data_IF_371083278805
#
_entry.id   IF_371083278805
#
_cell.length_a   1.000
_cell.length_b   1.000
_cell.length_c   1.000
_cell.angle_alpha   90.00
_cell.angle_beta   90.00
_cell.angle_gamma   90.00
#
_symmetry.space_group_name_H-M   'P 1'
#
loop_
_entity.id
_entity.type
_entity.pdbx_description
1 polymer ?
#
# COMPACT_ATOMS: atom_id res chain seq x y z
N UNK A 1 -13.20 -10.13 5.08
CA UNK A 1 -11.97 -10.06 5.81
C UNK A 1 -12.93 -8.36 6.51
N UNK A 2 -12.70 -8.35 8.39
CA UNK A 2 -13.45 -7.57 9.03
C UNK A 2 -12.23 -6.55 9.64
N UNK A 3 -12.32 -5.23 9.88
CA UNK A 3 -11.14 -4.76 10.67
C UNK A 3 -11.79 -4.68 12.08
N UNK A 4 -11.28 -4.07 12.65
CA UNK A 4 -11.19 -4.33 14.36
C UNK A 4 -12.39 -3.70 14.79
N UNK A 5 -12.92 -2.37 14.00
CA UNK A 5 -14.63 -2.06 14.48
C UNK A 5 -15.44 -2.82 14.00
N UNK A 6 -15.31 -3.54 13.43
CA UNK A 6 -16.24 -4.54 13.12
C UNK A 6 -16.73 -4.26 11.43
N UNK A 7 -16.17 -3.47 10.96
CA UNK A 7 -16.19 -3.12 9.53
C UNK A 7 -15.73 -3.85 8.69
N UNK A 8 -16.45 -4.35 7.12
CA UNK A 8 -15.89 -5.20 6.27
C UNK A 8 -14.76 -4.14 5.31
N UNK A 9 -13.56 -4.97 5.22
CA UNK A 9 -12.38 -4.71 4.42
C UNK A 9 -12.65 -4.66 3.13
N UNK A 10 -12.19 -3.93 2.24
CA UNK A 10 -12.54 -4.22 1.00
C UNK A 10 -11.46 -4.84 0.28
N UNK A 11 -10.45 -4.95 0.80
CA UNK A 11 -9.76 -5.90 0.46
C UNK A 11 -8.06 -5.68 1.28
N UNK A 12 -7.33 -6.32 1.47
CA UNK A 12 -5.76 -6.20 2.01
C UNK A 12 -5.18 -6.94 1.04
N UNK A 13 -4.25 -6.52 0.59
CA UNK A 13 -2.97 -6.92 -0.16
C UNK A 13 -2.06 -7.92 0.69
N UNK A 14 -1.93 -7.86 2.26
CA UNK A 14 -0.97 -8.84 2.93
C UNK A 14 -2.07 -9.97 3.16
N UNK A 15 -3.29 -9.63 3.95
CA UNK A 15 -4.20 -11.21 4.06
C UNK A 15 -4.29 -11.91 2.57
N UNK A 16 -4.27 -11.29 0.93
CA UNK A 16 -4.43 -12.08 0.01
C UNK A 16 -3.32 -12.83 -0.47
N UNK A 17 -2.07 -12.45 0.42
CA UNK A 17 -0.92 -12.83 0.10
C UNK A 17 -1.07 -14.45 1.17
N UNK A 18 -1.09 -14.28 1.51
CA UNK A 18 -1.70 -15.37 2.97
C UNK A 18 -3.22 -16.13 2.34
N UNK A 19 -4.00 -16.06 2.00
CA UNK A 19 -4.90 -16.36 1.07
C UNK A 19 -4.03 -17.59 -0.13
N UNK A 20 -3.73 -16.91 -0.54
CA UNK A 20 -3.34 -17.35 -2.01
C UNK A 20 -1.94 -18.49 -1.56
N UNK A 21 -1.11 -18.76 -0.39
CA UNK A 21 -0.20 -19.37 0.08
C UNK A 21 -1.11 -20.53 0.79
N UNK A 22 -2.47 -20.35 1.43
CA UNK A 22 -3.04 -21.25 2.19
C UNK A 22 -3.43 -22.04 1.15
N UNK A 23 -4.38 -21.49 0.30
CA UNK A 23 -5.05 -22.42 -0.77
C UNK A 23 -3.78 -23.42 -1.61
N UNK A 24 -2.85 -23.02 -1.91
CA UNK A 24 -1.55 -23.84 -2.40
C UNK A 24 -1.13 -25.01 -1.62
N UNK A 25 -0.44 -24.16 -0.52
CA UNK A 25 0.21 -25.35 0.68
C UNK A 25 -0.77 -26.14 1.40
N UNK A 26 -1.96 -26.11 1.40
CA UNK A 26 -2.91 -27.06 1.73
C UNK A 26 -3.58 -27.81 0.80
N UNK A 27 -2.98 -28.14 -0.23
CA UNK A 27 -3.00 -28.75 -1.50
C UNK A 27 -4.93 -28.48 -1.85
N UNK A 28 -5.69 -27.26 -1.30
CA UNK A 28 -6.97 -26.75 -1.86
C UNK A 28 -6.46 -26.24 -3.54
N UNK A 29 -5.70 -25.80 -4.18
CA UNK A 29 -5.40 -26.19 -5.65
C UNK A 29 -3.90 -26.80 -6.26
N UNK A 30 -4.10 -26.63 -6.88
CA UNK A 30 -2.39 -26.94 -7.67
C UNK A 30 -2.04 -25.92 -8.39
N UNK A 31 -3.00 -24.76 -8.89
CA UNK A 31 -2.81 -23.97 -10.17
C UNK A 31 -1.92 -22.83 -8.89
N UNK A 32 -0.88 -22.21 -10.08
CA UNK A 32 0.28 -20.91 -9.25
C UNK A 32 -0.22 -19.83 -9.71
N UNK A 33 -1.78 -19.44 -10.74
CA UNK A 33 -2.03 -18.49 -10.40
C UNK A 33 -3.79 -18.43 -10.19
N UNK A 34 -4.09 -17.36 -9.18
CA UNK A 34 -5.48 -17.43 -8.52
C UNK A 34 -6.31 -16.39 -8.39
N UNK A 35 -7.66 -16.36 -9.45
CA UNK A 35 -8.57 -15.15 -9.20
C UNK A 35 -9.13 -15.24 -7.68
N UNK A 36 -8.95 -14.02 -7.19
CA UNK A 36 -9.96 -13.88 -5.91
C UNK A 36 -10.60 -13.17 -5.79
N UNK A 37 -11.81 -13.47 -5.67
CA UNK A 37 -12.75 -12.03 -5.48
C UNK A 37 -13.02 -11.84 -3.96
N UNK A 38 -13.03 -10.25 -4.38
CA UNK A 38 -12.91 -9.48 -3.35
C UNK A 38 -14.08 -8.13 -3.69
N UNK A 39 -14.22 -7.55 -2.21
CA UNK A 39 -15.36 -6.03 -2.08
C UNK A 39 -14.82 -5.44 -3.23
N UNK A 40 -13.38 -5.42 -3.63
CA UNK A 40 -12.30 -4.53 -4.53
C UNK A 40 -12.54 -5.03 -6.07
N UNK A 41 -13.55 -5.81 -6.10
CA UNK A 41 -13.40 -6.60 -7.69
C UNK A 41 -12.47 -7.87 -7.55
N UNK A 42 -12.24 -8.85 -8.70
CA UNK A 42 -11.65 -9.85 -8.52
C UNK A 42 -10.07 -9.15 -9.11
N UNK A 43 -9.04 -9.98 -7.98
CA UNK A 43 -7.31 -10.09 -7.84
C UNK A 43 -6.97 -11.01 -8.37
N UNK A 44 -5.79 -10.97 -9.32
CA UNK A 44 -4.99 -11.63 -10.10
C UNK A 44 -3.94 -11.96 -9.14
N UNK A 45 -3.53 -13.46 -8.25
CA UNK A 45 -2.51 -13.54 -7.66
C UNK A 45 -1.50 -14.59 -8.30
N UNK A 46 -0.16 -14.44 -8.50
CA UNK A 46 0.61 -15.32 -9.38
C UNK A 46 1.94 -16.40 -7.71
N UNK A 47 1.32 -17.40 -7.63
CA UNK A 47 2.43 -17.68 -6.81
C UNK A 47 3.77 -17.90 -7.14
N UNK A 48 4.46 -17.38 -6.27
CA UNK A 48 5.74 -18.44 -6.44
C UNK A 48 6.29 -19.20 -5.86
N UNK A 49 6.43 -20.56 -6.25
CA UNK A 49 6.31 -21.78 -5.54
C UNK A 49 7.71 -22.37 -5.90
N UNK A 50 8.07 -22.67 -4.49
CA UNK A 50 10.12 -23.04 -4.58
C UNK A 50 9.81 -23.98 -3.62
N UNK A 51 10.42 -25.63 -3.86
CA UNK A 51 9.76 -26.70 -3.20
C UNK A 51 9.12 -27.23 -2.75
N UNK A 52 8.28 -27.27 -2.98
CA UNK A 52 6.42 -27.60 -3.69
C UNK A 52 5.61 -26.06 -2.61
N UNK A 53 6.24 -25.40 -1.94
CA UNK A 53 5.88 -24.37 -0.74
C UNK A 53 5.74 -23.07 -1.49
N UNK A 54 4.61 -22.08 -1.37
CA UNK A 54 5.30 -20.58 -1.63
C UNK A 54 5.57 -19.93 -0.90
N UNK A 55 6.77 -19.17 -1.07
CA UNK A 55 7.62 -18.27 -0.90
C UNK A 55 7.03 -17.17 -0.75
N UNK A 56 6.25 -16.43 -1.93
CA UNK A 56 6.05 -14.89 -2.06
C UNK A 56 4.72 -14.76 -2.97
N UNK A 57 3.96 -14.33 -3.36
CA UNK A 57 2.83 -14.08 -3.97
C UNK A 57 2.98 -12.54 -4.54
N UNK A 58 2.88 -12.06 -5.93
CA UNK A 58 2.71 -11.06 -6.53
C UNK A 58 1.00 -10.93 -6.65
N UNK A 59 0.51 -10.17 -6.81
CA UNK A 59 -0.74 -9.45 -6.36
C UNK A 59 -1.05 -8.01 -7.64
N UNK A 60 -1.90 -8.55 -8.59
CA UNK A 60 -2.47 -7.51 -9.27
C UNK A 60 -3.30 -6.40 -8.41
N UNK A 61 -2.68 -5.37 -7.84
CA UNK A 61 -3.19 -4.23 -6.97
C UNK A 61 -4.37 -3.24 -7.93
N UNK A 62 -4.29 -3.23 -9.65
CA UNK A 62 -4.90 -2.26 -10.25
C UNK A 62 -3.98 -1.18 -10.14
N UNK A 63 -4.92 -0.38 -11.06
CA UNK A 63 -3.81 1.04 -11.91
C UNK A 63 -4.40 1.87 -10.63
N UNK A 64 -3.35 2.61 -10.50
CA UNK A 64 -3.52 3.99 -9.50
C UNK A 64 -4.12 5.01 -10.19
N UNK A 65 -5.01 5.54 -9.06
CA UNK A 65 -5.91 6.83 -9.71
C UNK A 65 -5.42 8.08 -9.49
N UNK A 66 -5.33 9.29 -9.84
CA UNK A 66 -4.35 10.40 -9.80
C UNK A 66 -4.67 11.67 -9.72
N UNK A 67 -6.46 11.09 -10.29
CA UNK A 67 -7.45 12.57 -10.55
C UNK A 67 -8.16 12.94 -9.15
N UNK A 68 -7.89 14.13 -8.70
CA UNK A 68 -8.33 14.55 -6.61
C UNK A 68 -9.83 14.35 -6.52
N UNK A 69 -10.78 14.57 -7.64
CA UNK A 69 -11.93 13.61 -7.46
C UNK A 69 -12.45 12.60 -7.21
N UNK A 70 -11.21 11.03 -7.56
CA UNK A 70 -11.25 9.88 -7.61
C UNK A 70 -10.73 9.54 -6.34
N UNK A 71 -10.10 10.50 -5.85
CA UNK A 71 -9.12 10.22 -4.54
C UNK A 71 -9.85 9.93 -3.35
N UNK A 72 -10.60 10.98 -2.77
CA UNK A 72 -10.78 12.57 -2.78
C UNK A 72 -10.22 13.25 -2.29
N UNK A 73 -9.57 14.27 -3.55
CA UNK A 73 -8.68 15.75 -2.30
C UNK A 73 -9.43 17.18 -2.87
N UNK A 74 -9.89 18.16 -1.73
CA UNK A 74 -10.36 19.04 -1.92
C UNK A 74 -9.01 20.37 -2.17
N UNK A 75 -8.32 20.04 -3.70
CA UNK A 75 -7.38 20.89 -4.20
C UNK A 75 -7.58 21.22 -5.60
N UNK A 76 -7.29 22.46 -5.93
CA UNK A 76 -8.23 22.81 -7.55
C UNK A 76 -6.77 22.47 -8.01
N UNK A 77 -7.20 22.05 -9.47
CA UNK A 77 -6.73 21.52 -10.41
C UNK A 77 -6.19 19.99 -10.72
N UNK A 78 -5.35 20.02 -11.64
CA UNK A 78 -5.55 18.32 -11.69
C UNK A 78 -4.74 17.31 -11.54
N UNK A 79 -3.98 15.90 -11.62
CA UNK A 79 -3.05 15.66 -10.76
C UNK A 79 -2.73 16.41 -9.28
N UNK A 80 -2.42 15.66 -8.23
CA UNK A 80 -1.95 16.46 -7.26
C UNK A 80 -0.58 15.63 -7.32
N UNK A 81 0.47 16.58 -7.85
CA UNK A 81 1.67 15.92 -7.54
C UNK A 81 3.10 16.59 -7.35
N UNK A 82 3.59 16.20 -6.04
CA UNK A 82 4.69 17.66 -5.81
C UNK A 82 4.03 19.10 -5.77
N UNK A 83 2.86 18.78 -4.88
CA UNK A 83 1.85 19.76 -4.57
C UNK A 83 2.07 20.86 -3.17
N UNK A 84 2.88 21.61 -3.24
CA UNK A 84 2.78 22.62 -1.89
C UNK A 84 1.62 23.11 -1.02
N UNK A 85 1.15 22.36 0.10
CA UNK A 85 0.15 22.56 0.33
C UNK A 85 0.57 23.06 1.96
N UNK A 86 -0.84 23.48 2.75
CA UNK A 86 -0.27 23.39 4.41
C UNK A 86 -1.41 22.35 5.01
N UNK A 87 0.03 21.64 5.36
CA UNK A 87 -0.70 20.28 6.69
C UNK A 87 -0.02 20.93 7.72
N UNK A 88 -0.61 20.40 9.38
CA UNK A 88 -0.07 20.12 10.63
C UNK A 88 0.76 21.80 10.66
N UNK A 89 0.01 22.96 10.38
CA UNK A 89 0.65 24.05 10.80
C UNK A 89 2.07 24.80 9.90
N UNK A 90 2.02 23.63 9.36
CA UNK A 90 3.35 23.38 8.31
C UNK A 90 3.42 23.54 6.88
N UNK A 91 4.35 23.72 5.77
CA UNK A 91 4.21 23.41 4.22
C UNK A 91 5.14 22.65 4.47
N UNK A 92 4.52 22.43 3.07
CA UNK A 92 4.18 20.35 3.10
C UNK A 92 4.14 20.25 1.70
N UNK A 93 4.96 19.35 0.88
CA UNK A 93 4.70 19.16 -0.84
C UNK A 93 4.00 17.78 -0.57
N UNK A 94 3.35 17.04 -1.16
CA UNK A 94 2.42 16.13 -1.11
C UNK A 94 1.94 15.54 -2.85
N UNK A 95 2.23 14.26 -2.52
CA UNK A 95 1.62 13.67 -4.24
C UNK A 95 0.28 13.17 -3.62
N UNK A 96 -0.85 13.05 -4.37
CA UNK A 96 -1.94 12.16 -4.04
C UNK A 96 -2.65 11.17 -4.72
N UNK A 97 -2.62 9.72 -4.28
CA UNK A 97 -2.84 9.10 -4.93
C UNK A 97 -4.27 8.01 -4.40
N UNK A 98 -5.02 7.38 -5.52
CA UNK A 98 -5.56 6.33 -4.51
C UNK A 98 -5.47 4.97 -5.31
N UNK A 99 -5.41 3.79 -4.43
CA UNK A 99 -4.98 2.61 -4.74
C UNK A 99 -6.47 1.66 -4.73
N UNK A 100 -7.79 2.32 -4.47
CA UNK A 100 -8.88 2.08 -4.19
C UNK A 100 -9.34 2.11 -2.82
N UNK A 101 -8.27 3.35 -2.34
CA UNK A 101 -8.39 3.65 -0.77
C UNK A 101 -7.76 4.96 -1.14
N UNK A 102 -7.81 6.30 -0.26
CA UNK A 102 -6.79 7.58 -0.50
C UNK A 102 -5.18 7.48 0.16
N UNK A 103 -4.31 7.88 -0.31
CA UNK A 103 -3.28 7.80 0.15
C UNK A 103 -3.04 9.30 -0.09
N UNK A 104 -2.24 10.43 1.03
CA UNK A 104 -1.13 10.92 0.71
C UNK A 104 0.08 10.76 0.75
N UNK A 105 0.71 11.32 0.19
CA UNK A 105 2.35 10.48 -0.03
C UNK A 105 3.20 11.50 0.08
N UNK A 106 4.49 12.01 1.19
CA UNK A 106 5.05 12.88 1.67
C UNK A 106 6.42 12.55 1.46
N UNK A 107 7.21 12.84 0.40
CA UNK A 107 8.85 12.78 0.10
C UNK A 107 9.94 13.44 1.75
N UNK A 108 10.46 12.85 2.09
CA UNK A 108 11.82 13.86 2.56
C UNK A 108 12.33 13.32 3.28
N UNK A 109 13.11 13.36 4.59
CA UNK A 109 14.24 12.54 4.97
C UNK A 109 13.96 11.10 5.87
N UNK A 110 14.10 10.85 6.20
CA UNK A 110 14.33 9.54 7.24
C UNK A 110 12.95 9.25 8.01
N UNK A 111 12.28 8.78 7.78
CA UNK A 111 10.53 8.74 8.61
C UNK A 111 11.11 8.12 9.94
N UNK A 112 12.11 7.11 10.46
CA UNK A 112 12.54 6.91 11.52
C UNK A 112 11.90 7.89 12.51
N UNK A 113 13.08 9.31 12.48
CA UNK A 113 12.69 10.75 12.83
C UNK A 113 11.40 11.18 13.25
N UNK A 114 10.17 10.57 12.72
CA UNK A 114 9.17 11.42 12.65
C UNK A 114 8.23 11.00 13.97
N UNK A 115 7.64 11.96 14.66
CA UNK A 115 6.62 11.33 15.33
C UNK A 115 5.63 11.21 15.01
N UNK A 116 4.82 10.02 14.15
CA UNK A 116 3.65 9.64 13.64
C UNK A 116 2.59 10.02 14.65
N UNK A 117 2.72 9.44 16.00
CA UNK A 117 1.56 9.96 16.76
C UNK A 117 1.17 10.80 16.82
N UNK A 118 1.79 12.51 16.78
CA UNK A 118 1.51 13.49 16.74
C UNK A 118 1.09 13.97 15.10
N UNK A 119 2.07 13.48 14.45
CA UNK A 119 1.99 14.07 12.71
C UNK A 119 0.93 13.57 12.42
N UNK A 120 0.53 11.79 12.38
CA UNK A 120 -0.23 11.37 11.63
C UNK A 120 -1.98 11.90 11.61
N UNK A 121 -2.53 12.26 12.65
CA UNK A 121 -3.73 12.43 12.83
C UNK A 121 -3.64 13.97 12.25
N UNK A 122 -2.89 14.74 12.02
CA UNK A 122 -3.08 16.17 11.12
C UNK A 122 -3.35 15.97 10.26
N UNK A 123 -2.50 14.68 9.83
CA UNK A 123 -2.75 14.65 7.93
C UNK A 123 -4.19 13.63 7.70
N UNK A 124 -4.19 12.81 8.37
CA UNK A 124 -5.67 11.92 8.14
C UNK A 124 -7.18 12.99 8.50
N UNK A 125 -6.93 13.89 8.87
CA UNK A 125 -7.89 14.94 9.82
C UNK A 125 -7.76 16.12 8.39
N UNK A 126 -6.80 16.19 7.71
CA UNK A 126 -6.79 17.62 7.07
C UNK A 126 -8.17 18.02 6.15
N UNK A 127 -8.27 19.26 6.16
CA UNK A 127 -9.58 19.84 5.66
C UNK A 127 -9.68 19.32 3.75
N UNK A 128 -8.51 19.15 3.50
CA UNK A 128 -8.49 18.96 2.36
C UNK A 128 -8.58 17.77 1.76
N UNK A 129 -8.65 16.67 2.72
CA UNK A 129 -9.13 15.34 2.70
C UNK A 129 -10.11 14.52 3.36
N UNK A 130 -11.81 14.54 2.35
CA UNK A 130 -12.97 15.32 3.24
C UNK A 130 -13.47 13.66 3.97
N UNK A 131 -12.50 12.55 3.53
CA UNK A 131 -12.97 11.23 3.40
C UNK A 131 -12.14 10.57 4.29
N UNK A 132 -10.94 11.81 5.35
CA UNK A 132 -9.85 11.43 5.68
C UNK A 132 -8.78 10.52 4.89
N UNK A 133 -7.68 9.85 5.00
CA UNK A 133 -6.26 9.61 4.17
C UNK A 133 -5.72 8.81 5.08
N UNK A 134 -4.83 7.87 4.53
CA UNK A 134 -3.73 7.51 4.42
C UNK A 134 -2.76 8.42 4.42
N UNK A 135 -1.49 8.34 5.16
CA UNK A 135 -0.45 9.17 4.86
C UNK A 135 0.85 8.16 4.68
N UNK A 136 1.80 8.30 3.50
CA UNK A 136 3.27 7.55 3.59
C UNK A 136 4.11 8.64 3.64
N UNK A 137 5.17 9.05 4.78
CA UNK A 137 6.03 9.56 5.19
C UNK A 137 6.93 8.71 4.11
N UNK A 138 8.06 8.89 3.42
CA UNK A 138 8.66 8.42 2.30
C UNK A 138 9.96 9.18 2.44
N UNK A 139 11.33 7.87 2.17
CA UNK A 139 12.46 8.46 1.97
C UNK A 139 12.73 7.83 1.01
N UNK A 140 13.44 8.74 -0.05
CA UNK A 140 14.28 8.09 -1.34
C UNK A 140 15.65 7.68 -0.74
N UNK A 141 16.00 6.21 -0.45
CA UNK A 141 16.80 6.06 0.05
C UNK A 141 18.06 5.48 -1.56
N UNK A 142 17.90 5.27 -2.85
CA UNK A 142 18.06 5.04 -4.12
C UNK A 142 17.42 5.23 -4.96
N UNK A 143 17.60 4.99 -6.75
CA UNK A 143 16.98 5.40 -7.13
C UNK A 143 15.51 4.01 -7.37
N UNK A 144 14.74 3.54 -7.26
CA UNK A 144 14.09 2.38 -7.10
C UNK A 144 14.05 2.17 -5.77
N UNK A 145 14.14 2.62 -4.91
CA UNK A 145 14.51 1.87 -3.67
C UNK A 145 14.00 3.05 -2.70
N UNK A 146 12.83 2.83 -1.95
CA UNK A 146 11.77 3.92 -0.95
C UNK A 146 12.17 2.46 0.51
N UNK A 147 12.26 3.88 1.56
CA UNK A 147 11.97 3.52 2.61
C UNK A 147 10.64 4.32 3.47
N UNK A 148 9.52 3.65 3.88
CA UNK A 148 7.99 4.35 4.33
C UNK A 148 7.98 4.14 5.81
N UNK A 149 6.95 4.83 6.24
CA UNK A 149 5.94 4.79 7.63
C UNK A 149 4.80 5.18 6.95
N UNK A 150 3.87 4.64 7.77
CA UNK A 150 2.42 5.11 7.48
C UNK A 150 1.39 5.32 8.59
N UNK A 151 0.83 6.38 8.33
CA UNK A 151 -0.22 6.88 9.20
C UNK A 151 -1.32 6.20 8.40
N UNK A 152 -2.22 4.86 8.91
CA UNK A 152 -3.26 4.24 8.14
C UNK A 152 -4.38 5.09 8.91
N UNK A 153 -6.01 5.19 7.96
CA UNK A 153 -6.76 6.02 8.45
C UNK A 153 -7.52 5.23 9.30
N UNK A 154 -7.81 5.33 10.35
CA UNK A 154 -8.63 4.63 11.33
C UNK A 154 -7.99 3.84 11.64
N UNK A 155 -6.53 3.34 11.62
CA UNK A 155 -5.84 2.48 12.30
C UNK A 155 -4.47 2.78 13.53
N UNK A 156 -4.02 4.34 12.79
CA UNK A 156 -3.06 4.78 12.74
C UNK A 156 -1.34 3.86 12.15
N UNK A 157 -0.44 4.36 13.12
CA UNK A 157 0.86 3.94 12.93
C UNK A 157 0.22 2.19 12.84
N UNK A 158 0.79 1.31 11.23
CA UNK A 158 0.97 0.17 11.49
C UNK A 158 2.42 -0.32 10.81
N UNK A 159 2.09 -1.66 10.66
CA UNK A 159 4.18 -2.02 10.69
C UNK A 159 4.04 -2.30 9.07
N UNK A 160 2.90 -2.24 8.49
CA UNK A 160 2.72 -2.35 6.96
C UNK A 160 1.55 -2.44 6.10
N UNK A 161 1.35 -1.30 5.17
CA UNK A 161 0.21 -1.13 4.63
C UNK A 161 0.28 -1.39 2.81
N UNK A 162 0.00 -2.31 2.58
CA UNK A 162 0.06 -3.07 0.96
C UNK A 162 -0.27 -1.99 -0.30
N UNK A 163 -1.36 -1.52 0.03
CA UNK A 163 -1.79 -0.06 -1.15
C UNK A 163 -1.05 1.19 -0.38
N UNK A 164 -0.77 1.34 0.89
CA UNK A 164 0.59 2.59 0.88
C UNK A 164 1.63 2.01 0.43
N UNK A 165 2.35 1.38 -0.12
CA UNK A 165 3.61 0.57 -0.35
C UNK A 165 3.29 1.01 -2.08
N UNK A 166 2.12 0.08 -2.79
CA UNK A 166 1.48 0.75 -4.10
C UNK A 166 1.87 2.24 -4.40
N UNK A 167 0.77 2.80 -3.47
CA UNK A 167 0.67 4.33 -3.62
C UNK A 167 2.04 5.53 -3.08
N UNK A 168 3.01 4.86 -2.55
CA UNK A 168 4.56 5.60 -2.58
C UNK A 168 5.08 5.11 -3.68
N UNK A 169 5.30 3.98 -3.98
CA UNK A 169 6.09 3.77 -5.15
C UNK A 169 5.01 4.43 -6.14
N UNK A 170 3.91 4.34 -6.90
CA UNK A 170 3.26 4.98 -7.74
C UNK A 170 3.86 6.50 -8.16
N UNK A 171 3.60 7.07 -7.10
CA UNK A 171 3.85 8.51 -6.56
C UNK A 171 5.42 8.67 -7.26
N UNK A 172 6.53 7.71 -6.45
CA UNK A 172 7.63 7.84 -6.67
C UNK A 172 7.95 7.98 -8.29
N UNK A 173 7.23 7.10 -9.31
CA UNK A 173 7.59 7.71 -10.57
C UNK A 173 6.64 8.40 -11.05
N UNK A 174 5.50 9.03 -10.71
CA UNK A 174 4.84 10.36 -11.01
C UNK A 174 6.40 11.70 -10.38
N UNK A 175 6.57 11.31 -9.50
CA UNK A 175 7.84 12.63 -9.07
C UNK A 175 9.42 12.90 -9.86
N UNK A 176 9.51 11.28 -10.52
CA UNK A 176 10.71 11.38 -11.36
C UNK A 176 11.97 10.17 -10.49
N UNK A 177 11.39 10.12 -9.20
CA UNK A 177 12.25 9.39 -8.34
C UNK A 177 12.26 7.87 -8.57
N UNK A 178 11.84 7.09 -8.95
CA UNK A 178 11.21 6.20 -9.50
C UNK A 178 11.29 5.58 -11.00
N UNK A 179 11.38 4.76 -11.55
CA UNK A 179 11.70 4.40 -13.16
C UNK A 179 10.13 3.56 -13.28
N UNK A 180 9.40 3.72 -13.94
CA UNK A 180 8.52 3.13 -15.01
C UNK A 180 8.55 1.63 -15.01
N UNK A 181 7.81 0.86 -15.15
CA UNK A 181 7.99 -1.18 -15.58
C UNK A 181 9.35 -1.33 -14.50
N UNK A 182 9.58 -0.88 -13.59
CA UNK A 182 11.09 -1.55 -12.83
C UNK A 182 10.56 -1.85 -11.39
N UNK A 183 11.40 -2.68 -10.75
CA UNK A 183 10.84 -3.22 -9.64
C UNK A 183 11.29 -2.33 -8.55
N UNK A 184 10.81 -1.81 -7.70
CA UNK A 184 10.81 -0.89 -6.75
C UNK A 184 10.78 -1.47 -5.27
N UNK A 185 11.97 -1.39 -4.40
CA UNK A 185 11.69 -2.02 -3.14
C UNK A 185 11.38 -0.85 -2.33
N UNK A 186 10.14 -1.09 -1.93
CA UNK A 186 9.34 -0.55 -0.47
C UNK A 186 10.07 -1.29 0.98
N UNK A 187 10.92 -0.33 1.56
CA UNK A 187 11.38 -0.79 3.15
C UNK A 187 9.93 -0.37 4.35
N UNK A 188 9.57 -1.29 4.42
CA UNK A 188 8.36 -0.93 5.58
C UNK A 188 8.93 -1.23 7.34
N UNK A 189 8.52 -1.08 8.11
CA UNK A 189 8.58 -1.67 9.96
C UNK A 189 8.53 -3.47 9.50
N UNK A 190 7.67 -3.68 9.11
CA UNK A 190 6.77 -5.21 8.94
C UNK A 190 7.59 -5.93 7.95
N UNK A 191 8.74 -5.59 7.00
CA UNK A 191 9.54 -6.35 6.11
C UNK A 191 9.65 -5.34 4.48
N UNK A 192 9.58 -5.89 3.41
CA UNK A 192 10.43 -5.40 2.24
C UNK A 192 8.97 -5.86 1.24
N UNK A 193 8.43 -4.80 0.84
CA UNK A 193 7.29 -5.30 -0.94
C UNK A 193 8.31 -4.90 -1.68
N UNK A 194 8.05 -5.24 -3.13
CA UNK A 194 8.94 -5.25 -4.10
C UNK A 194 7.29 -4.58 -5.24
N UNK A 195 7.48 -3.98 -5.88
CA UNK A 195 6.21 -2.79 -6.23
C UNK A 195 6.92 -2.72 -7.55
N UNK A 196 5.57 -3.19 -8.55
CA UNK A 196 6.08 -2.66 -10.27
C UNK A 196 4.83 -1.45 -10.66
N UNK A 197 5.23 -0.55 -10.82
CA UNK A 197 4.13 0.21 -11.48
C UNK A 197 4.53 0.35 -12.95
N UNK A 198 3.39 -0.26 -13.84
CA UNK A 198 3.44 -0.13 -15.64
C UNK A 198 2.41 0.83 -15.48
N UNK A 199 2.21 0.57 -17.15
CA UNK A 199 1.10 1.93 -17.44
C UNK A 199 -0.22 1.38 -16.95
N UNK A 200 -0.20 0.04 -16.72
CA UNK A 200 -1.83 -0.50 -16.76
C UNK A 200 -2.19 -0.92 -15.31
N UNK A 201 -1.12 -1.23 -14.97
CA UNK A 201 -1.45 -1.54 -13.28
C UNK A 201 -0.47 -1.35 -12.54
N UNK A 202 -0.72 -1.56 -11.52
CA UNK A 202 0.47 -1.88 -9.87
C UNK A 202 0.98 -3.45 -9.80
N UNK A 203 1.98 -3.73 -9.63
CA UNK A 203 1.93 -5.38 -9.06
C UNK A 203 2.85 -5.03 -7.20
N UNK A 204 2.19 -5.71 -6.66
CA UNK A 204 3.29 -5.93 -5.61
C UNK A 204 3.29 -7.55 -5.15
N UNK A 205 4.67 -7.62 -5.07
CA UNK A 205 5.26 -8.79 -4.96
C UNK A 205 5.94 -8.72 -3.36
N UNK A 206 5.40 -9.96 -2.51
CA UNK A 206 5.82 -9.81 -0.89
C UNK A 206 5.82 -11.59 -0.73
N UNK A 207 6.54 -11.48 0.65
CA UNK A 207 6.21 -13.47 1.21
C UNK A 207 5.49 -13.25 1.81
N UNK A 208 4.92 -14.73 1.92
CA UNK A 208 3.61 -14.97 3.41
C UNK A 208 4.83 -16.40 3.60
N UNK A 209 4.42 -16.15 5.18
CA UNK A 209 4.85 -16.97 6.05
C UNK A 209 4.07 -17.72 6.60
N UNK A 210 3.92 -18.93 7.03
CA UNK A 210 3.10 -20.04 7.79
C UNK A 210 3.77 -19.68 9.55
N UNK A 211 3.31 -18.70 10.39
CA UNK A 211 3.69 -19.23 12.13
C UNK A 211 3.54 -19.63 12.91
N UNK A 212 2.56 -20.19 12.75
CA UNK A 212 1.95 -21.99 13.40
C UNK A 212 0.63 -22.25 13.06
N UNK A 213 0.51 -23.44 13.46
CA UNK A 213 -0.57 -23.88 13.52
C UNK A 213 -1.47 -24.14 14.61
N UNK A 214 -2.72 -24.27 15.58
CA UNK A 214 -3.56 -24.41 16.03
C UNK A 214 -4.29 -24.80 16.18
N UNK A 215 -5.95 -25.29 17.26
CA UNK A 215 -6.39 -25.70 17.53
C UNK A 215 -7.45 -24.85 18.84
N UNK A 216 -8.28 -24.35 18.19
CA UNK A 216 -9.04 -23.47 19.26
C UNK A 216 -10.70 -23.48 19.49
N UNK A 217 -10.77 -23.41 20.56
CA UNK A 217 -12.20 -23.90 21.14
C UNK A 217 -13.37 -22.44 21.31
N UNK A 218 -14.13 -22.83 20.25
CA UNK A 218 -15.40 -21.69 19.94
C UNK A 218 -15.85 -21.26 21.48
#
# INVERSE_FOLDING_TARGET
MFNADGSEGKMCGNAIRCVGKYLYDFGKTDKRTLKIETLSGVRTLFLNVEGGMVKSARVDMGAPEFRPERIPVSLPGGKIVARETEIAGGRVEITCVSMGNPHCVVFGEDPDGIDLEKVGPQFENADIFPDRVNTEFVHIVARNELKMRVWERGSGETLACGTGACAAAAAAVENGFADPDSDIIVHLKGGDLVIRRTAETVYMTGEAALVFSGEVEP
#
